data_IF_475948109098
#
_entry.id   IF_475948109098
#
_cell.length_a   1.000
_cell.length_b   1.000
_cell.length_c   1.000
_cell.angle_alpha   90.00
_cell.angle_beta   90.00
_cell.angle_gamma   90.00
#
_symmetry.space_group_name_H-M   'P 1'
#
loop_
_entity.id
_entity.type
_entity.pdbx_description
1 polymer ?
#
# COMPACT_ATOMS: atom_id res chain seq x y z
N UNK A 1 -28.76 -15.95 -35.84
CA UNK A 1 -28.54 -17.10 -34.38
C UNK A 1 -27.77 -16.48 -33.61
N UNK A 2 -27.02 -17.10 -32.83
CA UNK A 2 -25.95 -16.74 -31.54
C UNK A 2 -24.75 -17.36 -32.27
N UNK A 3 -24.92 -18.54 -33.11
CA UNK A 3 -23.89 -19.01 -33.90
C UNK A 3 -23.14 -18.67 -35.10
N UNK A 4 -24.25 -16.99 -35.35
CA UNK A 4 -23.80 -16.51 -36.49
C UNK A 4 -23.13 -15.24 -36.35
N UNK A 5 -23.62 -15.06 -34.33
CA UNK A 5 -22.89 -13.14 -33.86
C UNK A 5 -21.66 -14.29 -34.11
N UNK A 6 -21.02 -15.33 -33.82
CA UNK A 6 -19.94 -15.71 -33.29
C UNK A 6 -18.99 -15.79 -34.59
N UNK A 7 -19.40 -16.14 -35.54
CA UNK A 7 -18.63 -16.30 -36.70
C UNK A 7 -18.27 -15.09 -37.70
N UNK A 8 -19.41 -14.15 -37.12
CA UNK A 8 -18.95 -12.82 -37.56
C UNK A 8 -18.08 -11.81 -36.78
N UNK A 9 -17.68 -12.22 -35.51
CA UNK A 9 -17.05 -11.73 -34.38
C UNK A 9 -15.68 -12.43 -34.76
N UNK A 10 -15.92 -13.48 -35.44
CA UNK A 10 -14.41 -14.28 -35.38
C UNK A 10 -13.95 -14.03 -36.54
N UNK A 11 -14.95 -13.54 -37.84
CA UNK A 11 -14.19 -12.46 -38.48
C UNK A 11 -13.81 -11.59 -38.69
N UNK A 12 -14.24 -10.59 -37.60
CA UNK A 12 -13.77 -9.32 -37.18
C UNK A 12 -12.64 -9.63 -36.56
N UNK A 13 -12.47 -10.20 -35.95
CA UNK A 13 -11.09 -10.21 -35.00
C UNK A 13 -9.75 -10.75 -35.75
N UNK A 14 -10.19 -11.89 -37.12
CA UNK A 14 -9.47 -12.44 -37.72
C UNK A 14 -8.83 -11.06 -38.74
N UNK A 15 -9.90 -10.10 -39.36
CA UNK A 15 -9.67 -8.68 -40.09
C UNK A 15 -9.08 -7.96 -39.45
N UNK A 16 -8.99 -7.74 -38.33
CA UNK A 16 -8.60 -6.57 -37.56
C UNK A 16 -6.60 -7.58 -37.16
N UNK A 17 -6.40 -8.88 -36.95
CA UNK A 17 -5.31 -9.54 -36.68
C UNK A 17 -4.19 -9.32 -38.48
N UNK A 18 -5.16 -9.27 -39.80
CA UNK A 18 -4.65 -9.24 -41.05
C UNK A 18 -4.51 -7.69 -40.69
N UNK A 19 -4.94 -6.76 -40.56
CA UNK A 19 -4.88 -5.11 -40.72
C UNK A 19 -3.70 -4.87 -39.95
N UNK A 20 -3.70 -5.18 -38.45
CA UNK A 20 -2.31 -4.89 -37.59
C UNK A 20 -1.30 -5.99 -37.89
N UNK A 21 -1.33 -6.70 -39.28
CA UNK A 21 0.38 -7.78 -38.90
C UNK A 21 0.53 -8.63 -37.43
N UNK A 22 -1.03 -9.34 -37.19
CA UNK A 22 -0.63 -9.52 -35.52
C UNK A 22 -0.41 -11.15 -36.20
N UNK A 23 0.82 -11.68 -36.18
CA UNK A 23 1.60 -12.72 -36.70
C UNK A 23 2.02 -13.21 -34.82
N UNK A 24 2.55 -12.65 -33.91
CA UNK A 24 2.95 -13.36 -32.62
C UNK A 24 2.97 -11.69 -32.28
N UNK A 25 1.66 -11.52 -31.48
CA UNK A 25 1.94 -10.70 -30.05
C UNK A 25 2.91 -10.86 -29.00
N UNK A 26 3.05 -12.11 -28.68
CA UNK A 26 3.85 -12.25 -27.32
C UNK A 26 5.73 -12.18 -28.21
N UNK A 27 5.97 -12.14 -28.96
CA UNK A 27 7.58 -11.75 -29.80
C UNK A 27 7.28 -10.15 -29.82
N UNK A 28 6.83 -9.81 -30.26
CA UNK A 28 6.34 -8.36 -31.28
C UNK A 28 7.09 -7.77 -29.62
N UNK A 29 5.95 -7.80 -28.35
CA UNK A 29 5.85 -7.12 -26.86
C UNK A 29 7.37 -7.25 -26.63
N UNK A 30 7.93 -8.17 -26.41
CA UNK A 30 9.11 -8.53 -25.74
C UNK A 30 10.27 -8.13 -26.82
N UNK A 31 10.24 -8.35 -27.75
CA UNK A 31 11.42 -7.77 -29.30
C UNK A 31 11.50 -5.46 -28.69
N UNK A 32 9.95 -5.43 -28.80
CA UNK A 32 9.98 -3.81 -28.32
C UNK A 32 10.57 -3.07 -27.11
N UNK A 33 10.02 -4.42 -25.78
CA UNK A 33 10.78 -3.66 -24.67
C UNK A 33 11.88 -4.09 -24.80
N UNK A 34 12.67 -4.94 -25.16
CA UNK A 34 14.16 -5.13 -24.97
C UNK A 34 14.85 -3.86 -26.00
N UNK A 35 14.69 -3.68 -27.25
CA UNK A 35 14.69 -2.52 -28.04
C UNK A 35 15.01 -0.84 -27.01
N UNK A 36 13.73 -0.95 -26.23
CA UNK A 36 13.33 0.02 -25.26
C UNK A 36 14.44 0.43 -24.34
N UNK A 37 14.42 -1.12 -23.57
CA UNK A 37 15.42 -0.80 -23.07
C UNK A 37 17.08 -0.73 -22.98
N UNK A 38 17.26 -1.35 -24.30
CA UNK A 38 18.45 -1.16 -24.63
C UNK A 38 18.85 0.72 -25.45
N UNK A 39 17.45 1.16 -25.93
CA UNK A 39 18.15 2.68 -26.16
C UNK A 39 17.92 3.20 -24.72
N UNK A 40 17.25 3.36 -23.82
CA UNK A 40 17.74 3.54 -22.46
C UNK A 40 19.09 3.51 -22.11
N UNK A 41 19.48 2.11 -21.97
CA UNK A 41 20.87 2.08 -21.31
C UNK A 41 22.04 2.56 -22.33
N UNK A 42 21.79 2.96 -23.79
CA UNK A 42 22.24 3.44 -24.92
C UNK A 42 22.28 5.58 -24.31
N UNK A 43 21.51 5.80 -24.22
CA UNK A 43 21.08 7.27 -24.05
C UNK A 43 21.33 7.82 -22.63
N UNK A 44 21.67 6.49 -21.62
CA UNK A 44 22.19 7.11 -20.37
C UNK A 44 23.63 6.57 -20.66
N UNK A 45 24.30 6.09 -21.41
CA UNK A 45 25.74 6.22 -21.92
C UNK A 45 26.19 7.14 -22.47
N UNK A 46 25.22 7.66 -23.49
CA UNK A 46 25.30 8.90 -24.34
C UNK A 46 25.56 9.81 -23.46
N UNK A 47 24.39 10.16 -22.62
CA UNK A 47 24.45 11.64 -21.83
C UNK A 47 25.20 11.39 -20.90
N UNK A 48 26.12 10.18 -20.09
CA UNK A 48 27.46 10.43 -19.41
C UNK A 48 28.36 10.92 -20.27
N UNK A 49 28.12 10.34 -21.39
CA UNK A 49 29.88 11.05 -22.28
C UNK A 49 28.92 12.56 -22.68
N UNK A 50 27.87 13.29 -22.65
CA UNK A 50 27.69 14.70 -22.92
C UNK A 50 28.23 15.16 -22.03
N UNK A 51 27.86 15.00 -20.77
CA UNK A 51 28.17 15.64 -19.34
C UNK A 51 29.42 15.69 -18.96
N UNK A 52 30.19 14.36 -19.86
CA UNK A 52 31.68 14.06 -19.52
C UNK A 52 32.49 15.28 -20.28
N UNK A 53 31.86 15.60 -21.66
CA UNK A 53 32.92 16.27 -22.91
C UNK A 53 32.52 17.83 -22.13
N UNK A 54 30.83 17.78 -21.75
CA UNK A 54 30.66 19.56 -21.37
C UNK A 54 31.86 19.69 -20.37
N UNK A 55 32.37 19.10 -18.92
CA UNK A 55 32.64 19.23 -18.15
C UNK A 55 34.29 19.55 -18.50
N UNK A 56 34.63 18.65 -19.32
CA UNK A 56 36.14 19.19 -20.22
C UNK A 56 36.29 20.24 -20.59
N UNK A 57 35.33 20.70 -21.58
CA UNK A 57 35.40 22.28 -22.06
C UNK A 57 35.36 23.06 -20.90
N UNK A 58 34.20 22.89 -20.55
CA UNK A 58 34.29 24.11 -18.83
C UNK A 58 35.40 23.86 -18.00
N UNK A 59 36.03 23.21 -18.04
CA UNK A 59 37.36 23.06 -17.24
C UNK A 59 38.31 23.64 -17.79
N UNK A 60 38.54 23.58 -19.45
CA UNK A 60 39.64 24.19 -20.04
C UNK A 60 39.29 25.66 -20.46
N UNK A 61 37.99 25.88 -20.55
CA UNK A 61 37.57 27.17 -20.27
C UNK A 61 38.07 28.07 -19.32
N UNK A 62 37.98 27.03 -17.94
CA UNK A 62 38.47 28.07 -16.81
C UNK A 62 39.66 28.32 -16.41
N UNK A 63 40.05 27.13 -16.89
CA UNK A 63 41.67 27.26 -17.09
C UNK A 63 42.38 28.10 -17.54
N UNK A 64 41.87 28.81 -19.10
CA UNK A 64 42.09 29.74 -19.86
C UNK A 64 42.06 30.91 -19.05
N UNK A 65 40.75 31.34 -18.29
CA UNK A 65 40.16 32.35 -17.97
C UNK A 65 41.17 32.49 -16.49
N UNK A 66 42.07 31.81 -16.18
CA UNK A 66 42.63 31.44 -14.83
C UNK A 66 44.10 32.02 -15.52
N UNK A 67 44.15 31.97 -17.15
CA UNK A 67 45.54 32.13 -17.24
C UNK A 67 46.66 30.90 -16.89
N UNK A 68 45.96 29.92 -16.88
CA UNK A 68 47.01 28.80 -16.92
C UNK A 68 47.01 27.79 -18.20
N UNK A 69 48.67 27.26 -18.28
CA UNK A 69 48.75 27.39 -19.61
C UNK A 69 48.47 25.64 -20.06
N UNK A 70 47.53 26.14 -20.65
CA UNK A 70 46.21 24.69 -21.55
C UNK A 70 47.00 24.44 -23.23
N UNK A 71 47.82 23.42 -23.12
CA UNK A 71 48.37 22.89 -24.21
C UNK A 71 48.55 21.23 -24.07
N UNK A 72 48.31 20.57 -25.77
CA UNK A 72 47.94 19.71 -26.03
C UNK A 72 49.42 18.66 -25.05
N UNK A 73 48.98 17.62 -24.64
CA UNK A 73 49.56 16.71 -24.00
C UNK A 73 51.13 16.41 -24.51
N UNK A 74 51.29 16.24 -25.54
CA UNK A 74 52.18 15.96 -26.04
C UNK A 74 53.42 17.54 -26.07
N UNK A 75 53.01 18.46 -26.56
CA UNK A 75 53.20 20.12 -25.67
C UNK A 75 53.68 20.21 -24.38
N UNK A 76 53.11 19.74 -23.34
CA UNK A 76 53.16 20.03 -22.38
C UNK A 76 54.79 19.94 -21.85
N UNK A 77 55.57 18.65 -22.60
CA UNK A 77 56.67 18.61 -21.45
C UNK A 77 57.94 19.11 -22.68
N UNK A 78 57.39 19.65 -23.81
CA UNK A 78 58.33 20.87 -24.79
C UNK A 78 57.91 22.40 -23.53
N UNK A 79 56.87 22.55 -23.29
CA UNK A 79 56.75 24.11 -22.73
C UNK A 79 56.96 23.83 -21.76
N UNK A 80 56.89 22.73 -20.73
CA UNK A 80 57.90 22.75 -19.48
C UNK A 80 59.91 22.91 -19.47
N UNK A 81 60.26 22.14 -20.66
CA UNK A 81 61.35 22.99 -20.54
C UNK A 81 61.71 24.05 -21.09
N UNK A 82 61.10 24.60 -21.50
CA UNK A 82 61.12 26.37 -22.32
C UNK A 82 61.17 26.98 -20.83
N UNK A 83 59.71 26.86 -20.30
CA UNK A 83 59.58 27.23 -19.04
C UNK A 83 60.75 27.37 -18.08
N UNK A 84 60.84 26.43 -17.41
CA UNK A 84 61.99 26.32 -16.85
C UNK A 84 63.65 26.91 -17.25
N UNK A 85 63.59 26.87 -18.83
CA UNK A 85 64.99 27.34 -19.56
C UNK A 85 64.51 29.32 -19.24
N UNK A 86 63.67 29.28 -19.70
CA UNK A 86 62.85 31.17 -19.46
C UNK A 86 63.46 31.20 -18.20
N UNK A 87 63.29 30.80 -16.63
CA UNK A 87 63.41 30.90 -15.49
C UNK A 87 64.76 31.04 -15.16
N UNK A 88 65.44 30.37 -15.80
CA UNK A 88 66.95 30.14 -15.78
C UNK A 88 67.73 31.93 -15.94
N UNK A 89 67.14 32.05 -17.09
CA UNK A 89 67.72 33.33 -17.97
C UNK A 89 66.99 34.33 -17.14
N UNK A 90 65.85 35.05 -16.52
CA UNK A 90 65.35 35.16 -15.33
C UNK A 90 66.29 36.24 -14.27
N UNK A 91 66.36 34.27 -13.72
CA UNK A 91 67.38 34.22 -12.87
C UNK A 91 69.10 35.02 -12.79
N UNK A 92 69.45 34.68 -14.00
CA UNK A 92 70.79 35.06 -14.49
C UNK A 92 70.17 36.56 -14.92
N UNK A 93 69.56 37.41 -15.69
CA UNK A 93 69.32 38.74 -15.32
C UNK A 93 69.06 39.29 -14.30
N UNK A 94 68.38 38.52 -13.42
CA UNK A 94 68.17 39.54 -12.28
C UNK A 94 69.29 39.62 -11.73
N UNK A 95 70.22 39.07 -11.92
CA UNK A 95 72.20 38.94 -11.00
C UNK A 95 72.94 39.84 -12.00
N UNK A 96 72.60 40.03 -12.71
CA UNK A 96 72.95 40.77 -13.79
C UNK A 96 72.84 42.25 -13.69
N UNK A 97 71.03 42.83 -13.74
CA UNK A 97 70.59 43.51 -12.72
C UNK A 97 71.38 44.40 -11.62
N UNK A 98 71.57 43.14 -10.71
CA UNK A 98 72.15 43.98 -8.92
C UNK A 98 73.35 44.26 -9.54
N UNK A 99 74.44 43.97 -10.90
CA UNK A 99 75.69 44.04 -11.01
C UNK A 99 76.17 45.21 -11.96
N UNK A 100 74.96 45.72 -13.22
CA UNK A 100 74.83 46.60 -13.76
C UNK A 100 73.78 47.26 -14.09
N UNK A 101 73.74 48.54 -14.09
CA UNK A 101 72.60 49.59 -14.88
C UNK A 101 72.59 49.56 -16.27
N UNK A 102 71.35 49.34 -16.41
CA UNK A 102 70.48 49.40 -17.77
C UNK A 102 71.15 49.75 -19.09
N UNK A 103 71.58 50.93 -18.56
CA UNK A 103 72.12 51.58 -19.73
C UNK A 103 73.69 51.21 -20.10
N UNK A 104 74.27 50.61 -19.21
CA UNK A 104 76.02 49.48 -19.63
C UNK A 104 75.55 48.18 -20.25
N UNK A 105 74.44 47.40 -20.08
CA UNK A 105 73.50 46.27 -20.62
C UNK A 105 73.58 46.58 -21.87
N UNK A 106 72.87 48.08 -22.35
CA UNK A 106 72.60 47.82 -23.85
C UNK A 106 73.37 48.38 -24.71
N UNK A 107 74.97 48.77 -23.64
CA UNK A 107 76.57 49.26 -24.79
C UNK A 107 77.13 48.06 -25.00
N UNK A 108 77.22 47.16 -24.30
CA UNK A 108 78.12 46.13 -24.13
C UNK A 108 76.99 44.82 -25.26
N UNK A 109 78.26 44.19 -26.09
CA UNK A 109 77.41 43.30 -27.13
C UNK A 109 77.62 41.90 -26.62
N UNK A 110 78.64 42.05 -25.26
CA UNK A 110 77.99 40.31 -24.67
C UNK A 110 77.32 40.21 -23.55
N UNK A 111 76.45 41.52 -23.09
CA UNK A 111 75.96 41.63 -21.68
C UNK A 111 74.37 41.52 -22.52
N UNK A 112 74.52 41.67 -23.67
CA UNK A 112 72.80 42.07 -24.51
C UNK A 112 71.88 40.49 -24.90
N UNK A 113 72.88 39.42 -24.85
CA UNK A 113 72.50 38.44 -25.88
C UNK A 113 71.45 37.90 -24.51
N UNK A 114 71.76 37.78 -23.24
CA UNK A 114 70.88 37.70 -22.47
C UNK A 114 69.02 38.01 -22.28
N UNK A 115 68.98 39.13 -22.27
CA UNK A 115 68.22 39.70 -22.70
C UNK A 115 67.51 39.75 -23.68
N UNK A 116 68.22 39.08 -25.02
CA UNK A 116 67.58 39.19 -26.36
C UNK A 116 67.19 37.25 -26.25
N UNK A 117 67.88 36.42 -25.89
CA UNK A 117 67.55 35.32 -25.88
C UNK A 117 65.67 35.28 -24.67
N UNK A 118 65.96 35.59 -23.91
CA UNK A 118 64.92 35.52 -23.39
C UNK A 118 63.56 36.55 -23.52
N UNK A 119 63.56 37.57 -24.19
CA UNK A 119 62.66 38.19 -25.20
C UNK A 119 61.92 36.86 -25.91
N UNK A 120 62.83 36.18 -27.19
CA UNK A 120 62.90 35.14 -28.36
C UNK A 120 62.44 33.95 -27.33
N UNK A 121 62.89 33.79 -26.40
CA UNK A 121 62.31 32.58 -25.75
C UNK A 121 60.82 32.69 -25.20
N UNK A 122 60.43 33.76 -24.27
CA UNK A 122 59.12 34.43 -23.82
C UNK A 122 57.86 33.95 -25.21
N UNK A 123 58.73 35.28 -26.61
CA UNK A 123 57.98 35.22 -27.26
C UNK A 123 57.32 33.78 -27.81
N UNK A 124 58.38 32.79 -27.93
CA UNK A 124 57.83 31.43 -28.14
C UNK A 124 57.18 30.62 -27.50
N UNK A 125 57.10 30.58 -25.77
CA UNK A 125 56.33 30.38 -25.20
C UNK A 125 54.93 30.74 -25.12
N UNK A 126 54.71 32.23 -25.36
CA UNK A 126 53.27 32.79 -25.43
C UNK A 126 52.93 31.93 -27.55
N UNK A 127 53.51 31.88 -28.19
CA UNK A 127 53.09 31.42 -29.13
C UNK A 127 52.61 30.09 -29.36
N UNK A 128 53.61 29.14 -28.25
CA UNK A 128 52.85 27.80 -27.78
C UNK A 128 51.83 27.57 -27.66
N UNK A 129 51.63 28.38 -26.02
CA UNK A 129 50.86 28.31 -25.82
C UNK A 129 49.43 29.07 -26.00
N UNK A 130 49.40 29.75 -27.37
CA UNK A 130 48.22 30.58 -28.09
C UNK A 130 47.85 29.54 -28.41
N UNK A 131 48.67 28.96 -29.37
CA UNK A 131 48.49 27.57 -30.73
C UNK A 131 47.85 26.63 -29.99
N UNK A 132 48.68 26.19 -28.69
CA UNK A 132 47.75 24.86 -27.86
C UNK A 132 46.52 25.14 -27.48
N UNK A 133 46.15 26.39 -26.92
CA UNK A 133 44.66 26.72 -26.17
C UNK A 133 43.94 26.56 -27.48
N UNK A 134 44.25 26.95 -28.54
CA UNK A 134 43.05 27.02 -29.73
C UNK A 134 42.85 25.82 -30.28
N UNK A 135 44.26 24.67 -30.29
CA UNK A 135 43.77 22.96 -30.73
C UNK A 135 42.96 22.30 -29.39
N UNK A 136 43.81 22.82 -27.99
CA UNK A 136 42.71 21.83 -27.08
C UNK A 136 41.58 22.29 -26.78
N UNK A 137 41.03 23.76 -26.98
CA UNK A 137 39.87 24.52 -26.73
C UNK A 137 38.74 23.82 -28.02
N UNK A 138 39.74 23.77 -29.45
CA UNK A 138 38.82 23.04 -30.74
C UNK A 138 38.44 21.87 -30.42
N UNK A 139 39.43 20.99 -29.72
CA UNK A 139 39.41 19.67 -29.61
C UNK A 139 38.24 18.87 -28.94
N UNK A 140 38.04 19.72 -27.67
CA UNK A 140 37.05 19.70 -26.43
C UNK A 140 35.44 20.34 -27.06
N UNK A 141 35.52 21.71 -28.18
CA UNK A 141 34.39 21.63 -29.17
C UNK A 141 33.65 20.73 -29.63
N UNK A 142 34.73 19.93 -30.37
CA UNK A 142 34.46 18.92 -31.41
C UNK A 142 33.43 17.92 -30.59
N UNK A 143 34.41 17.55 -29.60
CA UNK A 143 33.99 15.82 -28.59
C UNK A 143 32.78 16.32 -27.78
N UNK A 144 32.57 17.57 -27.14
CA UNK A 144 31.07 18.03 -26.53
C UNK A 144 30.08 17.68 -27.76
N UNK A 145 30.17 18.32 -29.33
CA UNK A 145 29.63 18.37 -30.67
C UNK A 145 29.32 17.35 -30.47
N UNK A 146 29.85 16.72 -31.07
CA UNK A 146 29.13 15.38 -31.32
C UNK A 146 28.25 14.26 -30.07
N UNK A 147 29.23 14.33 -28.86
CA UNK A 147 28.58 13.90 -28.13
C UNK A 147 26.98 14.18 -27.58
N UNK A 148 26.60 15.39 -27.43
CA UNK A 148 25.53 16.30 -28.03
C UNK A 148 24.63 15.60 -28.62
N UNK A 149 25.56 15.56 -30.48
CA UNK A 149 24.64 14.94 -31.01
C UNK A 149 24.08 13.35 -31.37
N UNK A 150 25.04 12.93 -30.61
CA UNK A 150 24.54 11.38 -30.61
C UNK A 150 23.59 10.76 -29.21
N UNK A 151 23.82 12.02 -28.14
CA UNK A 151 22.51 12.11 -27.31
C UNK A 151 21.06 12.18 -28.03
N UNK A 152 21.28 13.44 -28.70
CA UNK A 152 19.86 13.90 -29.63
C UNK A 152 19.37 12.60 -30.44
N UNK A 153 20.36 12.15 -31.21
CA UNK A 153 19.59 11.40 -32.01
C UNK A 153 19.62 9.85 -31.76
N UNK A 154 19.92 9.46 -30.38
CA UNK A 154 19.34 8.25 -29.88
C UNK A 154 18.14 8.69 -29.00
N UNK A 155 17.86 9.97 -27.87
CA UNK A 155 16.55 10.74 -27.75
C UNK A 155 15.58 10.26 -29.00
N UNK A 156 15.75 10.88 -30.03
CA UNK A 156 14.36 10.86 -31.00
C UNK A 156 14.53 9.32 -31.82
N UNK A 157 15.29 8.69 -31.65
CA UNK A 157 14.87 7.22 -31.69
C UNK A 157 13.83 6.49 -30.53
N UNK A 158 14.44 7.07 -29.58
CA UNK A 158 13.90 6.33 -28.46
C UNK A 158 12.32 7.10 -28.15
N UNK A 159 12.08 8.25 -28.40
CA UNK A 159 10.57 8.77 -28.77
C UNK A 159 9.93 7.99 -30.00
N UNK A 160 10.41 8.22 -30.85
CA UNK A 160 9.86 7.58 -31.61
C UNK A 160 9.70 5.69 -31.90
N UNK A 161 10.36 5.38 -31.15
CA UNK A 161 9.65 3.64 -30.50
C UNK A 161 8.87 4.12 -29.28
N UNK A 162 8.87 4.85 -28.67
CA UNK A 162 7.83 4.97 -27.42
C UNK A 162 6.40 5.25 -28.35
N UNK A 163 6.75 6.00 -28.88
CA UNK A 163 5.64 6.59 -30.05
C UNK A 163 4.79 5.05 -30.59
N UNK A 164 5.35 4.21 -31.13
CA UNK A 164 5.48 2.85 -31.77
C UNK A 164 4.84 1.78 -31.03
N UNK A 165 5.18 1.70 -29.73
CA UNK A 165 4.72 0.91 -28.85
C UNK A 165 3.62 1.37 -27.94
N UNK A 166 3.35 2.68 -27.98
CA UNK A 166 2.31 2.75 -27.12
C UNK A 166 0.45 3.28 -28.36
N UNK A 167 1.39 3.05 -29.92
CA UNK A 167 0.59 2.76 -30.50
C UNK A 167 -0.06 0.89 -30.82
N UNK A 168 1.04 0.29 -30.54
CA UNK A 168 0.55 -0.88 -30.34
C UNK A 168 -0.03 -1.73 -29.05
N UNK A 169 0.66 -0.87 -27.89
CA UNK A 169 -0.33 -1.25 -26.92
C UNK A 169 -1.86 -0.90 -26.90
N UNK A 170 -2.26 0.36 -27.88
CA UNK A 170 -3.98 0.82 -28.35
C UNK A 170 -4.25 -0.44 -28.75
N UNK A 171 -3.94 -0.81 -29.99
CA UNK A 171 -4.37 -1.97 -31.05
C UNK A 171 -4.55 -3.32 -30.05
N UNK A 172 -3.14 -3.53 -29.04
CA UNK A 172 -3.69 -5.02 -28.54
C UNK A 172 -4.33 -5.17 -27.44
N UNK A 173 -4.97 -3.55 -26.76
CA UNK A 173 -6.49 -3.17 -26.17
C UNK A 173 -7.37 -3.23 -26.78
N UNK A 174 -7.37 -3.46 -28.03
CA UNK A 174 -8.62 -3.42 -29.00
C UNK A 174 -8.58 -4.95 -29.35
N UNK A 175 -7.56 -5.48 -29.53
CA UNK A 175 -7.31 -6.74 -30.24
C UNK A 175 -7.57 -7.53 -28.93
N UNK A 176 -7.44 -7.27 -27.31
CA UNK A 176 -7.87 -8.31 -26.62
C UNK A 176 -9.41 -7.99 -26.22
N UNK A 177 -9.90 -6.85 -25.82
CA UNK A 177 -11.48 -6.83 -26.29
C UNK A 177 -12.31 -7.56 -27.40
N UNK A 178 -11.69 -7.60 -28.25
CA UNK A 178 -12.79 -7.99 -29.59
C UNK A 178 -12.48 -9.89 -29.32
N UNK A 179 -11.41 -10.26 -28.96
CA UNK A 179 -10.88 -11.75 -28.03
C UNK A 179 -11.81 -11.92 -27.39
N UNK A 180 -12.10 -11.11 -25.69
CA UNK A 180 -12.89 -11.40 -24.54
C UNK A 180 -14.60 -11.52 -25.12
N UNK A 181 -14.77 -10.56 -25.70
CA UNK A 181 -16.04 -10.42 -26.31
C UNK A 181 -16.50 -12.01 -27.32
N UNK A 182 -15.78 -12.25 -28.37
CA UNK A 182 -15.65 -14.25 -28.39
C UNK A 182 -15.96 -14.53 -27.54
N UNK A 183 -14.90 -15.03 -26.59
CA UNK A 183 -14.71 -15.90 -25.73
C UNK A 183 -16.19 -15.84 -24.76
N UNK A 184 -16.52 -14.60 -24.71
CA UNK A 184 -17.29 -14.38 -23.97
C UNK A 184 -18.73 -15.69 -24.58
N UNK A 185 -19.24 -14.83 -26.24
CA UNK A 185 -19.57 -15.59 -26.70
C UNK A 185 -20.40 -17.01 -27.15
N UNK A 186 -18.31 -17.38 -27.04
CA UNK A 186 -18.76 -18.66 -27.60
C UNK A 186 -19.25 -19.42 -25.83
N UNK A 187 -19.10 -19.03 -25.07
CA UNK A 187 -19.63 -19.49 -23.17
C UNK A 187 -20.85 -19.29 -23.24
N UNK A 188 -21.59 -18.11 -23.53
CA UNK A 188 -22.70 -18.32 -23.75
C UNK A 188 -23.16 -19.20 -24.77
N UNK A 189 -22.96 -19.44 -25.72
CA UNK A 189 -23.65 -20.58 -26.49
C UNK A 189 -23.38 -22.10 -26.28
N UNK A 190 -21.64 -22.41 -25.45
CA UNK A 190 -21.74 -23.52 -24.64
C UNK A 190 -22.67 -23.68 -23.86
N UNK A 191 -22.65 -23.12 -22.85
CA UNK A 191 -23.92 -22.71 -22.08
C UNK A 191 -25.44 -23.05 -22.76
N UNK A 192 -25.72 -22.34 -23.33
CA UNK A 192 -27.34 -22.59 -24.23
C UNK A 192 -27.44 -24.38 -24.69
N UNK A 193 -26.40 -24.84 -25.68
CA UNK A 193 -25.98 -26.14 -26.17
C UNK A 193 -26.33 -27.36 -24.71
N UNK A 194 -25.72 -26.76 -23.31
CA UNK A 194 -25.60 -28.02 -21.96
C UNK A 194 -27.20 -27.54 -21.49
N UNK A 195 -27.45 -26.57 -21.73
CA UNK A 195 -29.13 -26.83 -21.12
C UNK A 195 -29.92 -27.30 -22.14
N UNK A 196 -29.63 -26.92 -23.66
CA UNK A 196 -30.73 -28.24 -24.34
C UNK A 196 -30.31 -29.20 -24.34
N UNK A 197 -29.36 -29.61 -24.51
CA UNK A 197 -28.85 -30.85 -24.09
C UNK A 197 -29.65 -31.90 -22.16
N UNK A 198 -29.25 -31.14 -21.35
CA UNK A 198 -30.44 -30.99 -19.85
C UNK A 198 -31.98 -31.39 -20.25
N UNK A 199 -32.29 -30.32 -21.21
CA UNK A 199 -33.88 -30.38 -21.08
C UNK A 199 -34.28 -31.77 -22.17
N UNK A 200 -33.50 -31.79 -23.48
CA UNK A 200 -34.38 -33.49 -24.34
C UNK A 200 -33.56 -34.40 -23.47
N UNK A 201 -32.38 -34.47 -22.71
CA UNK A 201 -32.37 -35.72 -21.69
C UNK A 201 -33.40 -36.09 -20.83
N UNK A 202 -34.25 -34.99 -20.05
CA UNK A 202 -35.08 -35.12 -18.89
C UNK A 202 -36.48 -35.59 -19.75
N UNK A 203 -36.80 -34.84 -21.35
CA UNK A 203 -37.70 -34.95 -21.87
C UNK A 203 -37.93 -36.31 -22.62
N UNK A 204 -36.72 -37.32 -22.85
CA UNK A 204 -36.70 -38.60 -22.91
C UNK A 204 -36.69 -39.69 -22.16
N UNK A 205 -36.76 -39.03 -20.51
CA UNK A 205 -36.95 -39.43 -19.12
C UNK A 205 -38.00 -39.77 -18.64
N UNK A 206 -38.52 -40.91 -19.16
CA UNK A 206 -40.06 -41.20 -18.96
C UNK A 206 -40.99 -40.10 -18.67
N UNK A 207 -42.45 -40.48 -18.96
CA UNK A 207 -44.12 -40.02 -18.68
C UNK A 207 -43.76 -40.83 -17.30
N UNK A 208 -44.48 -39.89 -15.98
CA UNK A 208 -44.36 -40.36 -15.21
C UNK A 208 -45.69 -41.45 -14.83
N UNK A 209 -45.46 -42.71 -15.12
CA UNK A 209 -45.92 -43.95 -14.68
C UNK A 209 -46.86 -43.47 -13.37
N UNK A 210 -47.78 -43.11 -13.25
CA UNK A 210 -48.76 -42.39 -12.36
C UNK A 210 -49.52 -43.95 -11.90
N UNK A 211 -48.73 -44.80 -10.92
CA UNK A 211 -49.57 -45.48 -10.20
C UNK A 211 -50.19 -45.04 -9.27
N UNK A 212 -51.48 -45.66 -9.02
CA UNK A 212 -52.40 -45.35 -7.96
C UNK A 212 -52.51 -46.21 -7.01
N UNK A 213 -51.30 -46.08 -5.73
CA UNK A 213 -51.27 -46.34 -4.59
C UNK A 213 -52.30 -46.69 -4.21
N UNK A 214 -53.56 -45.97 -3.70
CA UNK A 214 -54.64 -46.45 -2.82
C UNK A 214 -55.73 -44.91 -3.70
N UNK A 215 -56.61 -46.05 -3.05
CA UNK A 215 -58.37 -45.13 -3.54
C UNK A 215 -58.64 -44.38 -2.22
N UNK A 216 -59.41 -43.38 -3.04
CA UNK A 216 -60.24 -43.23 -1.86
C UNK A 216 -60.71 -43.74 -0.65
N UNK A 217 -60.71 -44.18 0.59
CA UNK A 217 -61.82 -44.60 1.60
C UNK A 217 -62.87 -43.52 2.62
N UNK A 218 -63.74 -43.96 2.76
CA UNK A 218 -64.18 -43.25 3.80
C UNK A 218 -64.02 -43.36 5.36
N UNK A 219 -63.75 -43.02 6.12
CA UNK A 219 -63.05 -43.09 7.44
C UNK A 219 -63.69 -43.48 8.33
N UNK A 220 -63.60 -44.84 8.81
CA UNK A 220 -64.71 -45.49 9.47
C UNK A 220 -64.88 -45.51 10.84
N UNK A 221 -64.35 -44.22 11.70
CA UNK A 221 -64.68 -44.07 13.01
C UNK A 221 -63.57 -42.24 12.51
N UNK A 222 -64.23 -41.38 13.45
CA UNK A 222 -64.55 -39.85 13.88
C UNK A 222 -63.15 -39.56 14.53
N UNK A 223 -62.31 -38.64 13.32
CA UNK A 223 -60.65 -38.22 14.08
C UNK A 223 -60.93 -37.03 14.99
N UNK A 224 -61.88 -37.70 16.05
CA UNK A 224 -62.44 -36.64 17.39
C UNK A 224 -61.83 -36.96 18.23
N UNK A 225 -61.51 -35.71 19.13
CA UNK A 225 -60.77 -35.99 20.56
C UNK A 225 -61.75 -37.28 21.77
N UNK A 226 -60.81 -38.11 22.00
CA UNK A 226 -61.84 -38.83 22.90
C UNK A 226 -62.28 -38.20 24.24
N UNK A 227 -63.71 -38.12 24.24
CA UNK A 227 -64.38 -37.01 25.20
C UNK A 227 -64.02 -37.59 26.46
N UNK A 228 -64.40 -39.11 27.00
CA UNK A 228 -64.20 -39.79 27.81
C UNK A 228 -63.02 -39.59 27.99
N UNK A 229 -61.71 -39.92 27.81
CA UNK A 229 -60.64 -39.47 28.39
C UNK A 229 -60.31 -37.90 29.04
N UNK A 230 -60.90 -36.97 28.00
CA UNK A 230 -60.59 -35.63 28.42
C UNK A 230 -61.43 -35.49 29.37
N UNK A 231 -62.65 -35.55 29.73
CA UNK A 231 -63.30 -35.62 30.74
C UNK A 231 -62.70 -36.06 31.70
N UNK A 232 -62.05 -37.55 31.87
CA UNK A 232 -61.95 -37.95 33.06
C UNK A 232 -60.69 -37.47 33.17
N UNK A 233 -59.87 -36.51 32.36
CA UNK A 233 -58.81 -35.88 32.79
C UNK A 233 -59.13 -34.42 33.79
N UNK A 234 -59.72 -33.60 32.95
CA UNK A 234 -60.28 -32.53 33.60
C UNK A 234 -60.83 -32.52 35.03
N UNK A 235 -62.01 -33.86 35.29
CA UNK A 235 -62.75 -34.03 36.11
C UNK A 235 -61.36 -34.21 37.64
N UNK A 236 -60.62 -35.20 37.18
CA UNK A 236 -58.78 -35.65 38.12
C UNK A 236 -58.45 -33.96 38.17
N UNK A 237 -58.05 -33.48 37.58
CA UNK A 237 -57.34 -32.24 37.53
C UNK A 237 -58.02 -31.33 38.17
N UNK A 238 -59.34 -31.09 38.48
CA UNK A 238 -60.06 -29.96 39.06
C UNK A 238 -60.12 -30.56 40.49
N UNK A 239 -60.13 -31.66 41.06
CA UNK A 239 -60.11 -32.33 42.06
C UNK A 239 -58.64 -32.22 42.51
N UNK A 240 -57.89 -32.98 42.31
CA UNK A 240 -56.33 -32.46 43.27
C UNK A 240 -56.23 -31.08 42.70
N UNK A 241 -57.04 -29.75 42.48
CA UNK A 241 -56.49 -28.53 42.29
C UNK A 241 -57.16 -28.14 43.49
N UNK A 242 -58.49 -28.45 43.68
CA UNK A 242 -59.74 -28.33 45.05
C UNK A 242 -58.50 -28.48 46.02
N UNK A 243 -57.88 -29.75 46.23
CA UNK A 243 -57.25 -30.26 47.12
C UNK A 243 -56.05 -29.57 47.48
N UNK A 244 -55.33 -28.83 46.90
CA UNK A 244 -54.07 -28.41 46.13
C UNK A 244 -54.20 -26.99 47.56
N UNK A 245 -55.58 -26.28 46.76
CA UNK A 245 -56.42 -24.91 47.39
C UNK A 245 -56.67 -24.96 49.24
N UNK A 246 -57.02 -26.10 49.30
CA UNK A 246 -57.48 -26.30 50.69
C UNK A 246 -56.01 -26.55 51.36
N UNK A 247 -55.19 -27.24 50.85
CA UNK A 247 -54.14 -27.40 51.58
C UNK A 247 -52.92 -26.21 51.40
N UNK A 248 -53.39 -25.47 50.67
CA UNK A 248 -52.72 -23.69 50.51
C UNK A 248 -53.36 -23.01 51.64
N UNK A 249 -54.78 -23.07 51.34
CA UNK A 249 -55.28 -22.07 52.65
C UNK A 249 -54.80 -22.16 53.94
N UNK A 250 -54.74 -23.80 54.37
CA UNK A 250 -54.63 -24.12 55.70
C UNK A 250 -52.76 -23.76 56.11
N UNK A 251 -51.83 -24.44 55.00
CA UNK A 251 -50.22 -23.71 55.07
C UNK A 251 -50.57 -21.92 55.23
N UNK A 252 -51.49 -20.97 54.47
CA UNK A 252 -51.38 -19.69 54.89
C UNK A 252 -52.20 -19.10 55.91
N UNK A 253 -52.94 -20.40 56.74
CA UNK A 253 -53.63 -19.80 57.82
C UNK A 253 -53.53 -20.58 59.07
N UNK A 254 -52.05 -20.70 59.31
CA UNK A 254 -51.61 -20.73 60.55
C UNK A 254 -52.31 -20.54 62.12
N UNK A 255 -53.64 -20.65 62.44
CA UNK A 255 -53.95 -20.68 63.54
C UNK A 255 -53.11 -20.13 65.12
N UNK A 256 -52.61 -18.68 65.18
CA UNK A 256 -51.72 -18.66 66.50
C UNK A 256 -52.74 -18.58 67.89
N UNK A 257 -52.60 -19.78 68.64
CA UNK A 257 -53.15 -19.42 69.87
C UNK A 257 -52.62 -18.20 70.55
N UNK A 258 -53.22 -17.96 71.40
CA UNK A 258 -53.01 -16.28 72.40
C UNK A 258 -52.90 -16.83 73.81
N UNK A 259 -51.08 -16.13 74.11
CA UNK A 259 -50.92 -16.15 75.34
C UNK A 259 -51.27 -15.43 76.33
N UNK A 260 -51.80 -15.40 77.84
CA UNK A 260 -51.88 -14.84 78.76
C UNK A 260 -50.70 -14.19 79.20
N UNK A 261 -50.39 -12.91 79.74
CA UNK A 261 -49.54 -12.44 80.28
C UNK A 261 -48.98 -12.99 81.92
N UNK A 262 -47.94 -12.67 82.51
CA UNK A 262 -47.21 -12.02 83.34
C UNK A 262 -45.77 -11.90 83.56
N UNK A 263 -44.93 -10.95 83.46
CA UNK A 263 -43.85 -10.42 83.83
C UNK A 263 -43.20 -11.33 84.72
N UNK A 264 -41.72 -11.11 84.80
CA UNK A 264 -40.80 -10.25 85.45
C UNK A 264 -38.75 -10.84 84.98
N UNK A 265 -38.49 -9.82 84.49
CA UNK A 265 -36.77 -9.35 84.21
C UNK A 265 -35.71 -10.48 84.40
N UNK A 266 -34.89 -9.71 83.53
CA UNK A 266 -33.66 -9.97 83.18
C UNK A 266 -32.72 -9.79 81.99
N UNK A 267 -32.31 -8.59 82.19
CA UNK A 267 -31.56 -8.22 80.52
C UNK A 267 -29.69 -8.46 80.90
N UNK A 268 -29.10 -8.77 80.24
CA UNK A 268 -28.69 -8.30 78.97
C UNK A 268 -28.03 -9.16 77.63
N UNK A 269 -27.70 -8.52 76.48
CA UNK A 269 -26.43 -8.31 75.49
C UNK A 269 -25.91 -9.50 75.38
N UNK A 270 -25.39 -9.67 74.08
CA UNK A 270 -24.52 -9.75 73.42
C UNK A 270 -24.25 -10.20 71.75
N UNK A 271 -23.89 -9.83 70.86
CA UNK A 271 -23.78 -9.85 69.62
C UNK A 271 -22.04 -10.68 69.67
N UNK A 272 -21.33 -11.34 68.96
CA UNK A 272 -21.29 -11.59 67.40
C UNK A 272 -21.26 -12.49 67.17
N UNK A 273 -21.11 -12.67 65.32
CA UNK A 273 -20.01 -13.65 65.12
C UNK A 273 -20.15 -15.53 64.71
N UNK A 274 -19.85 -16.08 63.48
CA UNK A 274 -19.21 -16.53 63.03
C UNK A 274 -19.63 -17.24 61.50
N UNK A 275 -19.01 -16.82 60.54
CA UNK A 275 -18.99 -17.51 59.12
C UNK A 275 -18.14 -18.34 59.49
N UNK A 276 -17.78 -19.27 58.74
CA UNK A 276 -17.42 -19.25 56.94
C UNK A 276 -18.09 -20.88 55.99
N UNK A 277 -17.58 -20.45 54.73
CA UNK A 277 -17.30 -21.49 54.10
C UNK A 277 -17.87 -21.95 52.46
N UNK A 278 -17.24 -21.17 51.54
CA UNK A 278 -16.72 -21.88 50.57
C UNK A 278 -15.95 -21.40 49.76
N UNK A 279 -14.44 -22.01 50.01
CA UNK A 279 -13.83 -21.83 48.91
C UNK A 279 -13.87 -22.38 47.19
N UNK A 280 -13.27 -21.58 46.37
CA UNK A 280 -12.08 -21.24 45.66
C UNK A 280 -11.51 -21.11 44.25
N UNK A 281 -11.31 -20.58 43.64
CA UNK A 281 -10.16 -20.42 43.07
C UNK A 281 -9.90 -18.87 42.26
N UNK A 282 -8.37 -18.44 43.18
CA UNK A 282 -7.98 -17.84 42.18
C UNK A 282 -7.05 -18.87 41.47
N UNK A 283 -6.93 -18.17 39.98
CA UNK A 283 -5.38 -18.32 39.05
C UNK A 283 -4.79 -17.34 39.50
N UNK A 284 -3.66 -17.59 39.61
CA UNK A 284 -2.20 -16.41 39.58
C UNK A 284 -2.15 -16.26 37.73
N UNK A 285 -1.45 -15.51 37.35
CA UNK A 285 -0.71 -15.12 35.79
C UNK A 285 0.30 -16.18 35.80
N UNK A 286 0.39 -17.18 34.65
CA UNK A 286 1.24 -17.77 34.12
C UNK A 286 2.06 -17.10 33.22
N UNK A 287 3.60 -16.23 33.58
CA UNK A 287 4.71 -15.81 32.80
C UNK A 287 4.95 -16.81 31.65
N UNK A 288 4.32 -16.52 30.41
CA UNK A 288 4.79 -17.30 29.29
C UNK A 288 6.13 -16.61 28.38
N UNK A 289 7.07 -17.43 28.28
CA UNK A 289 8.42 -16.99 27.88
C UNK A 289 8.02 -17.57 26.13
N UNK A 290 8.41 -15.91 25.52
CA UNK A 290 8.07 -16.71 24.04
C UNK A 290 8.67 -18.11 23.42
N UNK A 291 7.72 -18.88 22.42
CA UNK A 291 8.16 -20.07 21.90
C UNK A 291 8.70 -19.21 20.56
N UNK A 292 10.22 -19.84 20.20
CA UNK A 292 10.80 -18.89 19.07
C UNK A 292 10.15 -20.14 18.07
N UNK A 293 9.39 -19.76 16.76
CA UNK A 293 9.67 -20.21 15.68
C UNK A 293 10.10 -19.69 14.13
N UNK A 294 10.96 -20.54 13.71
CA UNK A 294 12.18 -20.32 13.32
C UNK A 294 11.82 -19.12 11.71
N UNK A 295 12.94 -18.63 11.79
CA UNK A 295 13.14 -17.57 10.84
C UNK A 295 12.89 -18.16 9.19
N UNK A 296 11.78 -17.36 8.45
CA UNK A 296 11.91 -17.53 7.25
C UNK A 296 11.46 -15.83 6.81
N UNK A 297 12.81 -15.19 6.06
CA UNK A 297 12.85 -13.69 5.90
C UNK A 297 11.38 -13.30 4.88
N UNK A 298 10.72 -12.98 5.90
CA UNK A 298 9.44 -12.05 5.59
C UNK A 298 9.71 -10.55 7.00
N UNK A 299 9.35 -9.67 6.02
CA UNK A 299 9.07 -8.35 6.93
C UNK A 299 8.31 -8.76 7.93
N UNK A 300 8.18 -8.63 9.71
CA UNK A 300 7.83 -9.02 10.72
C UNK A 300 7.19 -7.39 10.36
N UNK A 301 5.73 -7.83 10.92
CA UNK A 301 4.38 -6.81 11.35
C UNK A 301 4.86 -6.11 12.66
N UNK A 302 4.65 -5.13 11.97
CA UNK A 302 5.01 -4.00 13.09
C UNK A 302 3.69 -3.08 13.78
N UNK A 303 3.85 -3.49 15.05
CA UNK A 303 2.70 -3.03 15.95
C UNK A 303 2.91 -1.62 16.54
N UNK A 304 2.63 -0.67 16.37
CA UNK A 304 2.51 0.60 16.78
C UNK A 304 1.89 0.89 18.53
N UNK A 305 2.43 1.52 19.37
CA UNK A 305 2.10 1.37 20.78
C UNK A 305 0.24 1.80 20.71
N UNK A 306 -0.77 1.65 21.49
CA UNK A 306 -1.85 2.38 21.84
C UNK A 306 -1.82 3.63 22.10
N UNK A 307 -0.18 3.88 23.09
CA UNK A 307 -0.25 5.73 23.47
C UNK A 307 0.42 6.58 22.64
N UNK A 308 1.44 5.70 20.95
CA UNK A 308 1.38 6.45 20.04
C UNK A 308 0.55 6.49 19.25
N UNK A 309 -0.89 5.85 19.46
CA UNK A 309 -2.00 6.36 18.46
C UNK A 309 -2.58 6.90 18.56
N UNK A 310 -2.84 6.92 19.87
CA UNK A 310 -3.44 7.83 21.01
C UNK A 310 -3.08 9.33 20.18
N UNK A 311 -1.36 9.64 20.51
CA UNK A 311 -1.21 10.93 20.33
C UNK A 311 -1.03 11.00 19.24
N UNK A 312 -0.69 10.21 17.88
CA UNK A 312 -0.79 11.09 16.98
C UNK A 312 -2.15 11.49 16.49
N UNK A 313 -3.26 10.78 16.83
CA UNK A 313 -4.88 10.59 16.71
C UNK A 313 -5.25 12.41 17.43
N UNK A 314 -4.88 12.38 18.38
CA UNK A 314 -4.77 13.62 19.32
C UNK A 314 -4.48 15.10 18.25
N UNK A 315 -3.36 14.70 18.51
CA UNK A 315 -2.68 15.97 17.72
C UNK A 315 -2.83 16.10 15.92
N UNK A 316 -3.11 15.38 15.51
CA UNK A 316 -3.60 15.29 13.64
C UNK A 316 -5.18 16.03 13.98
N UNK A 317 -5.33 17.16 13.09
CA UNK A 317 -6.66 17.90 12.38
C UNK A 317 -7.57 16.96 11.93
N UNK A 318 -8.57 17.53 11.77
CA UNK A 318 -10.17 16.84 11.34
C UNK A 318 -9.91 16.08 10.40
N UNK A 319 -9.23 16.21 9.28
CA UNK A 319 -8.89 15.17 8.32
C UNK A 319 -8.20 14.19 8.05
N UNK A 320 -6.92 14.41 9.01
CA UNK A 320 -6.28 13.16 9.24
C UNK A 320 -6.71 12.61 10.06
N UNK A 321 -7.45 13.00 11.41
CA UNK A 321 -7.78 12.21 12.10
C UNK A 321 -9.45 11.45 11.77
N UNK A 322 -9.95 11.72 10.34
CA UNK A 322 -11.07 10.90 9.59
C UNK A 322 -10.13 9.52 8.64
N UNK A 323 -8.76 10.02 8.20
CA UNK A 323 -7.89 8.82 7.83
C UNK A 323 -7.60 7.88 8.90
N UNK A 324 -6.85 8.58 10.19
CA UNK A 324 -6.15 7.33 10.87
C UNK A 324 -7.53 5.94 11.70
N UNK A 325 -8.39 6.93 11.61
CA UNK A 325 -10.27 6.38 12.35
C UNK A 325 -10.30 5.40 11.17
N UNK A 326 -10.42 5.60 9.79
CA UNK A 326 -10.74 5.00 8.79
C UNK A 326 -9.21 3.67 8.57
N UNK A 327 -8.19 3.83 8.78
CA UNK A 327 -7.12 2.23 8.73
C UNK A 327 -7.74 2.23 9.93
N UNK A 328 -7.44 2.04 11.10
CA UNK A 328 -7.98 1.54 12.32
C UNK A 328 -9.20 1.04 12.05
N UNK A 329 -10.01 0.60 10.59
CA UNK A 329 -11.15 0.13 10.78
C UNK A 329 -10.98 -1.18 9.55
N UNK A 330 -9.79 -0.75 8.94
CA UNK A 330 -9.18 -2.16 7.80
C UNK A 330 -9.39 -1.56 6.46
N UNK A 331 -9.83 -0.59 5.98
CA UNK A 331 -9.44 -0.27 4.37
C UNK A 331 -8.20 0.14 4.03
N UNK A 332 -7.83 -0.31 3.16
CA UNK A 332 -6.71 0.36 2.50
C UNK A 332 -6.57 1.71 2.52
N UNK A 333 -5.95 2.83 1.98
CA UNK A 333 -5.35 3.81 1.25
C UNK A 333 -6.14 3.66 -0.17
N UNK A 334 -5.88 3.34 -0.84
CA UNK A 334 -6.74 3.34 -2.23
C UNK A 334 -7.74 2.64 -2.12
N UNK A 335 -8.50 2.11 -1.30
CA UNK A 335 -9.58 2.41 -0.79
C UNK A 335 -10.44 3.36 -0.77
N UNK A 336 -9.63 3.98 0.31
CA UNK A 336 -10.07 5.04 1.44
C UNK A 336 -10.29 6.17 0.46
N UNK A 337 -9.37 6.40 -0.67
CA UNK A 337 -9.12 7.45 -1.93
C UNK A 337 -10.35 7.16 -2.64
N UNK A 338 -11.22 5.74 -2.64
CA UNK A 338 -12.33 5.34 -3.60
C UNK A 338 -13.75 5.84 -3.13
N UNK A 339 -13.50 5.73 -1.54
CA UNK A 339 -15.18 6.01 -0.71
C UNK A 339 -15.27 7.20 -1.13
N UNK A 340 -16.61 7.48 -1.74
CA UNK A 340 -17.44 8.32 -1.75
C UNK A 340 -18.99 9.04 -0.37
N UNK A 341 -19.29 9.67 -0.51
CA UNK A 341 -20.28 9.74 0.60
C UNK A 341 -21.93 9.21 0.19
N UNK A 342 -21.88 8.62 -0.16
CA UNK A 342 -22.55 7.83 -0.70
C UNK A 342 -22.55 6.59 -0.57
N UNK A 343 -20.95 5.91 0.10
CA UNK A 343 -20.85 4.54 0.59
C UNK A 343 -21.03 4.34 2.28
N UNK A 344 -21.52 5.35 3.01
CA UNK A 344 -21.24 5.69 4.26
C UNK A 344 -22.47 5.64 4.92
N UNK A 345 -22.95 4.74 5.51
CA UNK A 345 -24.69 4.96 6.31
C UNK A 345 -24.18 5.32 7.59
N UNK A 346 -24.21 6.57 7.32
CA UNK A 346 -24.40 7.16 8.87
C UNK A 346 -25.38 6.85 10.22
N UNK A 347 -26.55 6.26 9.48
CA UNK A 347 -27.55 5.96 9.95
C UNK A 347 -27.49 5.03 10.91
N UNK A 348 -26.58 3.54 10.06
CA UNK A 348 -26.58 2.38 10.87
C UNK A 348 -25.15 2.08 11.34
N UNK A 349 -24.21 3.17 10.54
CA UNK A 349 -23.16 3.28 11.13
C UNK A 349 -22.26 1.73 10.50
N UNK A 350 -21.94 2.23 8.98
CA UNK A 350 -21.63 1.19 8.27
C UNK A 350 -21.45 1.72 7.04
N UNK A 351 -19.48 1.37 6.29
CA UNK A 351 -18.87 1.31 5.47
C UNK A 351 -19.51 0.54 4.41
N UNK A 352 -19.74 1.06 2.88
CA UNK A 352 -19.60 0.12 1.53
C UNK A 352 -18.56 -0.42 1.40
N UNK A 353 -17.35 -1.05 0.42
CA UNK A 353 -16.57 -0.98 0.21
C UNK A 353 -16.90 -1.78 -1.01
N UNK A 354 -16.24 -1.04 -2.38
CA UNK A 354 -16.86 -1.34 -4.02
C UNK A 354 -15.56 -2.02 -4.53
N UNK A 355 -14.47 -1.75 -3.92
CA UNK A 355 -13.38 -1.94 -4.60
C UNK A 355 -13.03 -3.49 -4.87
N UNK A 356 -11.84 -3.83 -4.73
CA UNK A 356 -11.57 -5.22 -5.54
C UNK A 356 -11.96 -6.45 -3.99
N UNK A 357 -12.40 -5.86 -2.82
CA UNK A 357 -12.57 -7.08 -1.97
C UNK A 357 -13.70 -6.10 -1.37
N UNK A 358 -15.08 -6.56 -2.20
CA UNK A 358 -16.56 -5.76 -1.82
C UNK A 358 -17.02 -6.17 -0.47
N UNK A 359 -16.97 -5.38 1.03
CA UNK A 359 -17.22 -5.67 2.20
C UNK A 359 -18.16 -4.49 2.91
N UNK A 360 -18.85 -4.96 4.22
CA UNK A 360 -19.41 -3.59 4.56
C UNK A 360 -18.95 -4.07 6.31
N UNK A 361 -18.25 -2.62 6.17
CA UNK A 361 -17.22 -2.82 7.43
C UNK A 361 -18.33 -1.75 8.90
N UNK A 362 -18.50 -2.23 10.25
CA UNK A 362 -18.69 -0.87 11.16
C UNK A 362 -17.84 0.24 11.02
N UNK A 363 -18.39 1.19 11.77
CA UNK A 363 -17.59 2.60 11.77
C UNK A 363 -17.88 2.79 13.17
N UNK A 364 -16.47 3.03 13.50
CA UNK A 364 -16.46 3.90 14.86
C UNK A 364 -17.54 5.18 15.58
N UNK A 365 -18.21 5.32 16.10
CA UNK A 365 -18.69 6.71 16.57
C UNK A 365 -17.84 7.88 16.26
N UNK A 366 -16.79 8.02 16.44
CA UNK A 366 -15.95 8.82 16.66
C UNK A 366 -15.45 9.39 14.79
N UNK A 367 -15.42 8.05 13.83
CA UNK A 367 -15.44 8.32 12.15
C UNK A 367 -16.33 8.73 11.74
N UNK A 368 -17.50 8.20 12.44
CA UNK A 368 -18.93 8.94 12.19
C UNK A 368 -19.50 10.43 12.42
N UNK A 369 -19.33 10.57 13.25
CA UNK A 369 -19.20 12.15 13.80
C UNK A 369 -17.96 12.71 12.96
N UNK A 370 -16.58 12.61 12.41
CA UNK A 370 -16.21 13.26 11.38
C UNK A 370 -16.63 13.29 10.20
N UNK A 371 -17.13 12.36 9.79
CA UNK A 371 -17.46 12.12 8.77
C UNK A 371 -19.02 13.32 8.58
N UNK A 372 -19.81 13.62 9.49
CA UNK A 372 -20.88 14.27 9.75
C UNK A 372 -20.72 15.43 9.42
N UNK A 373 -18.77 16.24 9.96
CA UNK A 373 -18.41 17.50 9.90
C UNK A 373 -17.97 18.08 8.10
N UNK A 374 -18.47 19.37 7.40
CA UNK A 374 -17.99 18.88 6.33
C UNK A 374 -16.77 19.50 6.13
N UNK A 375 -16.02 19.78 6.93
CA UNK A 375 -14.72 20.26 7.55
C UNK A 375 -13.74 18.77 7.33
N UNK A 376 -14.06 17.51 7.24
CA UNK A 376 -13.09 16.30 7.31
C UNK A 376 -13.41 15.77 6.52
N UNK A 377 -13.29 15.95 5.12
CA UNK A 377 -13.63 15.34 3.64
C UNK A 377 -12.38 15.49 3.40
N UNK A 378 -12.19 13.85 2.81
CA UNK A 378 -11.26 13.53 2.42
C UNK A 378 -10.95 14.08 0.50
N UNK A 379 -11.15 15.39 0.73
CA UNK A 379 -10.86 15.85 -0.94
C UNK A 379 -9.92 16.90 -1.34
N UNK A 380 -9.59 17.04 -2.67
CA UNK A 380 -8.55 18.15 -2.64
C UNK A 380 -9.55 19.64 -2.84
N UNK A 381 -9.05 21.31 -2.37
CA UNK A 381 -9.89 22.22 -2.58
C UNK A 381 -10.60 22.24 -3.97
N UNK A 382 -10.18 21.39 -5.24
CA UNK A 382 -11.08 21.53 -6.25
C UNK A 382 -12.38 20.38 -6.27
N UNK A 383 -12.49 19.61 -4.94
CA UNK A 383 -13.58 18.78 -4.74
C UNK A 383 -13.58 17.05 -5.50
N UNK A 384 -12.45 17.02 -5.83
CA UNK A 384 -11.60 15.96 -6.58
C UNK A 384 -11.42 14.95 -5.01
N UNK A 385 -11.63 13.34 -5.16
CA UNK A 385 -11.03 12.42 -3.69
C UNK A 385 -9.31 12.41 -3.67
N UNK A 386 -8.93 13.00 -2.37
CA UNK A 386 -7.42 12.58 -2.16
C UNK A 386 -6.85 11.41 -2.90
N UNK A 387 -5.99 11.21 -3.46
CA UNK A 387 -4.99 10.39 -4.06
C UNK A 387 -4.38 10.07 -2.78
N UNK A 388 -4.12 8.31 -3.26
CA UNK A 388 -3.24 7.51 -2.02
C UNK A 388 -1.71 8.12 -1.80
N UNK A 389 -1.26 9.16 -2.72
CA UNK A 389 0.01 9.44 -2.48
C UNK A 389 -0.35 10.64 -1.73
N UNK A 390 -1.49 11.52 -1.67
CA UNK A 390 -1.73 12.96 -0.85
C UNK A 390 -2.09 12.43 0.69
N UNK A 391 -2.72 10.93 0.87
CA UNK A 391 -3.51 11.10 1.79
C UNK A 391 -2.01 10.03 2.89
N UNK A 392 -0.84 9.47 2.07
CA UNK A 392 0.00 9.54 3.01
C UNK A 392 1.27 11.08 3.65
N UNK A 393 0.94 11.66 2.51
CA UNK A 393 1.39 13.05 2.92
C UNK A 393 0.83 13.72 4.26
N UNK A 394 -0.72 13.53 3.99
CA UNK A 394 -1.67 13.83 5.03
C UNK A 394 -1.17 12.86 6.44
N UNK A 395 -1.06 11.97 6.89
CA UNK A 395 -0.43 11.04 7.49
C UNK A 395 0.81 11.69 7.92
N UNK A 396 1.74 12.11 7.11
CA UNK A 396 3.53 12.22 7.69
C UNK A 396 3.70 13.41 8.63
N UNK A 397 2.54 14.43 7.58
CA UNK A 397 1.94 15.69 8.61
C UNK A 397 1.49 15.27 9.93
N UNK A 398 0.70 14.31 10.33
CA UNK A 398 -0.29 13.88 11.82
C UNK A 398 1.31 13.60 12.24
N UNK A 399 1.97 12.62 11.27
CA UNK A 399 3.11 12.22 12.36
C UNK A 399 3.86 13.24 13.07
N UNK A 400 4.38 14.21 11.53
CA UNK A 400 5.30 15.25 12.56
C UNK A 400 4.60 15.95 13.70
N UNK A 401 3.21 16.46 13.67
CA UNK A 401 2.73 17.32 14.17
C UNK A 401 2.38 16.90 15.99
N UNK A 402 2.56 15.44 15.89
CA UNK A 402 2.66 14.66 17.26
C UNK A 402 3.56 14.62 17.91
N UNK A 403 5.22 14.85 17.12
CA UNK A 403 6.17 15.76 18.08
C UNK A 403 7.08 14.09 18.29
N UNK A 404 6.57 13.04 17.82
CA UNK A 404 6.92 11.45 18.58
C UNK A 404 8.34 11.38 17.50
N UNK A 405 8.80 10.23 18.32
CA UNK A 405 10.32 9.71 18.40
C UNK A 405 10.26 8.75 17.42
N UNK A 406 10.63 8.80 15.80
CA UNK A 406 10.84 8.00 14.86
C UNK A 406 9.42 7.81 13.98
N UNK A 407 9.13 9.35 13.35
CA UNK A 407 8.37 9.52 12.43
C UNK A 407 8.15 9.01 11.53
N UNK A 408 9.09 8.19 10.93
CA UNK A 408 9.18 6.88 9.95
C UNK A 408 8.78 5.82 9.81
N UNK A 409 8.32 5.26 10.99
CA UNK A 409 7.36 4.26 11.39
C UNK A 409 6.03 4.18 11.24
N UNK A 410 5.54 5.58 11.61
CA UNK A 410 4.02 5.95 11.56
C UNK A 410 3.80 5.85 10.08
N UNK A 411 3.73 4.94 9.58
CA UNK A 411 3.21 4.70 7.89
C UNK A 411 1.85 4.43 7.95
N UNK A 412 0.48 4.48 7.03
CA UNK A 412 -0.65 3.53 6.53
C UNK A 412 -0.59 2.58 6.64
N UNK A 413 -0.05 1.50 6.60
CA UNK A 413 0.21 0.39 6.20
C UNK A 413 0.87 -0.12 7.85
N UNK A 414 1.86 0.43 8.59
CA UNK A 414 1.58 0.10 9.87
C UNK A 414 0.69 0.28 11.01
N UNK A 415 -0.45 1.46 10.84
CA UNK A 415 -1.56 1.57 11.50
C UNK A 415 -2.71 0.24 10.92
N UNK A 416 -2.38 -0.24 9.45
CA UNK A 416 -3.32 -0.81 9.64
C UNK A 416 -2.87 -2.61 9.86
N UNK A 417 -1.36 -2.56 10.06
CA UNK A 417 -0.72 -3.77 10.87
C UNK A 417 -0.58 -4.06 12.41
N UNK A 418 -0.97 -2.82 12.74
CA UNK A 418 -1.38 -2.54 13.99
C UNK A 418 -3.13 -3.13 14.67
N UNK A 419 -3.83 -2.58 13.82
CA UNK A 419 -5.27 -3.44 13.71
C UNK A 419 -5.56 -4.60 13.66
N UNK A 420 -4.84 -5.22 12.67
CA UNK A 420 -4.73 -6.54 12.16
C UNK A 420 -4.33 -7.14 13.74
N UNK A 421 -3.17 -6.87 14.39
CA UNK A 421 -2.44 -7.32 15.58
C UNK A 421 -3.55 -7.42 16.63
N UNK A 422 -3.98 -6.28 17.00
CA UNK A 422 -5.21 -5.90 17.81
C UNK A 422 -6.56 -7.12 17.11
N UNK A 423 -6.76 -7.13 16.58
CA UNK A 423 -8.04 -8.53 16.34
C UNK A 423 -7.46 -9.91 16.52
N UNK A 424 -6.19 -10.08 15.87
CA UNK A 424 -5.79 -11.36 16.16
C UNK A 424 -5.39 -11.53 17.42
N UNK A 425 -5.30 -10.62 18.56
CA UNK A 425 -5.10 -10.82 20.22
C UNK A 425 -6.01 -10.84 20.88
N UNK A 426 -6.96 -10.88 20.03
CA UNK A 426 -8.59 -10.95 20.85
C UNK A 426 -9.18 -12.53 20.52
N UNK A 427 -8.13 -13.17 19.49
CA UNK A 427 -7.99 -14.51 18.85
C UNK A 427 -9.11 -15.06 17.97
N UNK A 428 -9.32 -14.01 17.15
CA UNK A 428 -10.05 -14.17 15.90
C UNK A 428 -9.48 -15.19 15.01
N UNK A 429 -10.56 -15.93 14.48
CA UNK A 429 -9.63 -16.49 12.98
C UNK A 429 -9.27 -16.05 12.33
N UNK A 430 -8.06 -16.63 11.72
CA UNK A 430 -7.21 -16.08 10.48
C UNK A 430 -8.38 -16.10 9.04
N UNK A 431 -9.35 -17.05 9.19
CA UNK A 431 -10.32 -16.97 7.92
C UNK A 431 -11.22 -15.63 7.82
N UNK A 432 -11.14 -14.99 9.10
CA UNK A 432 -12.11 -14.15 9.23
C UNK A 432 -12.00 -12.76 9.03
N UNK A 433 -10.40 -12.62 9.30
CA UNK A 433 -9.76 -11.40 9.25
C UNK A 433 -10.36 -10.94 7.42
N UNK A 434 -9.82 -11.46 7.00
CA UNK A 434 -10.27 -11.08 5.08
C UNK A 434 -11.64 -10.52 4.83
N UNK A 435 -12.69 -10.73 5.83
CA UNK A 435 -14.08 -10.27 5.50
C UNK A 435 -14.10 -8.66 6.44
N UNK A 436 -12.86 -8.19 6.78
CA UNK A 436 -12.96 -7.03 7.54
C UNK A 436 -11.14 -6.48 6.66
N UNK A 437 -10.29 -6.53 6.25
CA UNK A 437 -8.98 -6.30 5.95
C UNK A 437 -9.28 -6.43 4.27
N UNK A 438 -10.32 -7.41 3.73
CA UNK A 438 -10.07 -7.71 2.25
C UNK A 438 -9.25 -8.49 2.01
N UNK A 439 -8.67 -9.40 0.92
CA UNK A 439 -8.13 -9.82 0.53
C UNK A 439 -6.49 -9.60 0.95
N UNK A 440 -5.65 -10.86 2.09
CA UNK A 440 -4.55 -10.67 2.50
C UNK A 440 -4.05 -12.15 1.36
N UNK A 441 -2.75 -11.78 1.05
CA UNK A 441 -2.53 -12.97 0.97
C UNK A 441 -1.83 -13.99 1.96
N UNK A 442 -1.60 -15.38 1.55
CA UNK A 442 -1.52 -16.88 2.89
C UNK A 442 -0.24 -16.16 3.45
N UNK A 443 1.06 -15.89 3.01
CA UNK A 443 2.05 -15.92 3.23
C UNK A 443 2.15 -14.60 4.36
N UNK A 444 1.37 -13.58 4.30
CA UNK A 444 1.22 -12.82 5.57
C UNK A 444 0.18 -13.01 6.31
N UNK A 445 -0.97 -13.74 6.05
CA UNK A 445 -1.99 -14.20 6.96
C UNK A 445 -1.04 -15.28 8.09
N UNK A 446 0.16 -16.00 7.83
CA UNK A 446 0.80 -16.96 8.16
C UNK A 446 1.68 -15.94 9.37
N UNK A 447 2.29 -15.24 8.90
CA UNK A 447 3.02 -13.72 10.11
C UNK A 447 2.11 -13.51 11.36
N UNK A 448 0.71 -13.21 10.63
CA UNK A 448 -0.01 -12.86 12.08
C UNK A 448 -0.48 -13.95 13.00
N UNK A 449 -0.02 -15.27 12.70
CA UNK A 449 -0.39 -16.67 13.36
C UNK A 449 0.75 -16.11 14.63
N UNK A 450 1.41 -15.49 14.85
CA UNK A 450 2.48 -15.14 16.13
C UNK A 450 1.91 -14.63 16.86
N UNK A 451 1.01 -13.44 16.69
CA UNK A 451 0.46 -12.95 17.49
C UNK A 451 -1.37 -13.47 17.98
N UNK A 452 -1.20 -14.94 17.76
CA UNK A 452 -2.60 -15.35 17.49
C UNK A 452 -2.48 -15.99 19.72
N UNK A 453 -3.58 -15.55 20.61
CA UNK A 453 -3.49 -16.30 21.32
C UNK A 453 -3.66 -17.41 21.58
N UNK A 454 -2.81 -18.79 22.62
CA UNK A 454 -3.57 -20.13 22.36
C UNK A 454 -4.97 -20.56 23.12
N UNK A 455 -5.38 -21.48 21.93
CA UNK A 455 -6.56 -21.78 22.16
C UNK A 455 -7.52 -21.29 21.07
N UNK A 456 -8.95 -21.84 21.38
CA UNK A 456 -10.08 -21.81 20.40
C UNK A 456 -10.01 -20.67 19.77
N UNK A 457 -10.31 -20.55 18.29
CA UNK A 457 -10.34 -18.86 17.64
C UNK A 457 -11.72 -18.50 18.03
N UNK A 458 -12.22 -17.15 18.19
CA UNK A 458 -13.23 -16.73 18.81
C UNK A 458 -13.38 -16.42 16.99
N UNK A 459 -15.29 -16.52 16.72
CA UNK A 459 -15.91 -15.63 15.53
C UNK A 459 -16.08 -14.62 15.16
N UNK A 460 -16.01 -14.12 14.28
CA UNK A 460 -16.09 -12.47 14.34
C UNK A 460 -17.24 -11.83 15.21
N UNK A 461 -18.06 -12.13 15.26
CA UNK A 461 -19.48 -11.78 16.61
C UNK A 461 -18.85 -11.56 17.72
N UNK A 462 -17.91 -12.04 18.35
CA UNK A 462 -17.35 -12.47 19.67
C UNK A 462 -15.98 -11.08 19.97
N UNK A 463 -15.67 -11.18 18.59
CA UNK A 463 -14.62 -9.80 18.40
C UNK A 463 -14.61 -8.65 18.51
N UNK A 464 -13.88 -7.14 19.44
CA UNK A 464 -14.75 -5.91 19.45
C UNK A 464 -13.89 -5.19 18.20
N UNK A 465 -14.50 -5.01 16.96
CA UNK A 465 -13.66 -4.28 16.31
C UNK A 465 -13.76 -2.85 16.10
N UNK A 466 -13.78 -2.06 17.32
CA UNK A 466 -13.02 -0.72 17.89
C UNK A 466 -11.69 -1.15 18.25
N UNK A 467 -11.18 0.08 17.38
CA UNK A 467 -9.70 -0.58 18.69
C UNK A 467 -9.63 1.19 19.43
N UNK A 468 -9.07 0.27 20.67
CA UNK A 468 -9.07 1.52 21.91
C UNK A 468 -8.40 2.64 21.92
N UNK A 469 -7.10 2.80 21.32
CA UNK A 469 -6.77 3.91 20.88
C UNK A 469 -7.65 5.06 19.77
N UNK A 470 -9.43 4.71 19.53
CA UNK A 470 -10.15 6.06 19.24
C UNK A 470 -11.22 6.22 20.62
N UNK A 471 -11.11 5.11 21.64
CA UNK A 471 -12.11 4.92 22.62
C UNK A 471 -11.60 5.64 23.72
N UNK A 472 -11.72 7.27 24.09
CA UNK A 472 -11.16 8.38 24.92
C UNK A 472 -11.51 9.70 24.56
N UNK A 473 -11.92 9.73 22.94
CA UNK A 473 -11.79 11.35 22.69
C UNK A 473 -13.40 11.63 22.79
N UNK A 474 -13.17 12.81 23.55
CA UNK A 474 -14.77 13.80 23.29
C UNK A 474 -14.31 14.97 22.20
N UNK A 475 -15.26 15.00 21.10
CA UNK A 475 -15.45 15.59 19.84
C UNK A 475 -15.88 17.19 20.29
#
# INVERSE_FOLDING_TARGET
SLSEKITIKRAELERFRRHNDIASIEREENEALARLKGLNESLNVASEEEVKAKARLDAINKAIARGQAVVPQEDTRTLSLLESRAQELREELGDLNRRYTQEFLNLSPTLKVIPEQLALLEAEIKRMRQQGQAVVLSDAEQEYAAARQAAREIRAQLDAHKAKASEFSSRFVEHEALRNDLEGLESLYREGQGRLAQIEARYSGKYPQVDVIERAFLPGAPIGPNYWRDALIAVAGSMLFGLFCVWLSEFLTRKTSPEPTVNLAGVPLYEPDLLPGVRGNALKPVTILPHQHAVLDSPQPIELPVETVGAVFNSAGSREKLLIALLLSGPSLEEIAAIGRLDIDTGNGKLIIHGISPRTLPISPVAQSLFANPACQLITPSGEPLTSADLNALLACAAHDAGLSGTDEITADALRQTYIIYLVKQGIRLAELESIMGYLPPTELSAYAAYSPPGQKRPLEEINLLYPGLQGVAL
#
